data_IF_960675873514
#
_entry.id   IF_960675873514
#
_cell.length_a   1.000
_cell.length_b   1.000
_cell.length_c   1.000
_cell.angle_alpha   90.00
_cell.angle_beta   90.00
_cell.angle_gamma   90.00
#
_symmetry.space_group_name_H-M   'P 1'
#
loop_
_entity.id
_entity.type
_entity.pdbx_description
1 polymer ?
#
# COMPACT_ATOMS: atom_id res chain seq x y z
N UNK A 1 5.97 -12.70 2.75
CA UNK A 1 5.16 -12.21 1.71
C UNK A 1 5.39 -10.72 2.26
N UNK A 2 5.56 -9.54 1.50
CA UNK A 2 5.58 -8.15 2.08
C UNK A 2 4.20 -6.92 1.98
N UNK A 3 3.57 -6.67 3.05
CA UNK A 3 2.62 -5.54 2.55
C UNK A 3 3.21 -4.12 2.11
N UNK A 4 2.61 -3.94 1.20
CA UNK A 4 3.00 -1.79 1.37
C UNK A 4 2.47 -1.17 1.13
N UNK A 5 2.32 -0.07 1.29
CA UNK A 5 1.20 1.23 1.22
C UNK A 5 2.15 2.43 1.58
N UNK A 6 1.93 3.29 1.39
CA UNK A 6 1.83 5.12 1.07
C UNK A 6 1.30 6.35 1.76
N UNK A 7 1.64 6.60 3.38
CA UNK A 7 0.47 7.37 3.64
C UNK A 7 1.14 8.87 3.32
N UNK A 8 0.47 10.14 2.35
CA UNK A 8 0.50 11.16 2.25
C UNK A 8 1.02 12.20 3.40
N UNK A 9 1.93 12.75 3.30
CA UNK A 9 2.75 13.46 5.28
C UNK A 9 2.27 14.95 4.67
N UNK A 10 2.66 15.92 5.11
CA UNK A 10 2.93 17.25 5.28
C UNK A 10 4.33 17.56 5.40
N UNK A 11 5.14 17.61 5.01
CA UNK A 11 6.40 18.14 4.92
C UNK A 11 6.39 19.89 4.60
N UNK A 12 7.46 20.70 5.61
CA UNK A 12 8.23 21.99 5.39
C UNK A 12 8.86 22.26 4.27
N UNK A 13 8.15 22.72 3.10
CA UNK A 13 8.82 24.03 2.17
C UNK A 13 9.53 24.85 3.31
N UNK A 14 10.74 25.24 3.67
CA UNK A 14 11.72 26.51 3.97
C UNK A 14 11.58 27.31 2.89
N UNK A 15 11.30 28.79 3.26
CA UNK A 15 11.61 29.78 3.00
C UNK A 15 10.01 30.27 1.88
N UNK A 16 9.16 29.20 2.71
CA UNK A 16 7.80 30.16 1.64
C UNK A 16 6.53 30.01 2.77
N UNK A 17 6.62 29.30 3.90
CA UNK A 17 5.72 29.40 5.17
C UNK A 17 4.42 28.31 4.86
N UNK A 18 5.18 27.65 4.07
CA UNK A 18 4.02 26.26 3.42
C UNK A 18 4.39 25.19 3.21
N UNK A 19 3.65 24.26 3.10
CA UNK A 19 3.86 22.12 3.21
C UNK A 19 3.68 22.44 1.64
N UNK A 20 4.46 20.57 1.16
CA UNK A 20 4.31 19.67 0.39
C UNK A 20 3.81 18.87 0.77
N UNK A 21 3.11 18.11 -0.33
CA UNK A 21 3.18 16.46 0.36
C UNK A 21 3.72 15.35 0.08
N UNK A 22 4.74 15.17 1.30
CA UNK A 22 5.60 14.03 1.04
C UNK A 22 4.77 12.84 0.97
N UNK A 23 5.26 11.96 0.79
CA UNK A 23 4.89 9.90 1.47
C UNK A 23 5.95 9.14 2.20
N UNK A 24 5.24 8.80 3.23
CA UNK A 24 5.62 7.74 3.66
C UNK A 24 5.65 6.22 3.37
N UNK A 25 6.56 5.59 2.72
CA UNK A 25 6.21 4.10 2.48
C UNK A 25 6.12 3.66 3.62
N UNK A 26 5.22 2.54 3.35
CA UNK A 26 5.50 1.57 5.20
C UNK A 26 5.13 0.13 4.27
N UNK A 27 6.85 -0.69 4.66
CA UNK A 27 6.60 -1.69 4.03
C UNK A 27 6.53 -3.08 5.34
N UNK A 28 5.63 -3.89 5.42
CA UNK A 28 5.47 -4.48 6.47
C UNK A 28 5.38 -6.05 6.39
N UNK A 29 6.51 -6.47 6.67
CA UNK A 29 6.33 -7.90 6.77
C UNK A 29 5.66 -8.59 8.65
N UNK A 30 4.91 -9.09 8.27
CA UNK A 30 3.79 -9.40 9.57
C UNK A 30 3.03 -10.88 8.76
N UNK A 31 3.61 -11.73 8.83
CA UNK A 31 2.26 -12.87 8.46
C UNK A 31 2.37 -14.04 9.51
N UNK A 32 2.29 -13.42 11.00
CA UNK A 32 1.82 -14.28 12.21
C UNK A 32 0.15 -15.27 11.77
N UNK A 33 -0.63 -13.91 11.68
CA UNK A 33 -1.80 -14.88 10.69
C UNK A 33 -2.12 -16.03 9.81
N UNK A 34 -0.91 -15.73 9.47
CA UNK A 34 -0.92 -16.93 8.04
C UNK A 34 0.60 -18.15 9.00
N UNK A 35 0.80 -18.52 10.34
CA UNK A 35 1.92 -19.64 10.54
C UNK A 35 3.30 -19.25 10.57
N UNK A 36 3.72 -17.58 10.73
CA UNK A 36 4.64 -17.68 10.16
C UNK A 36 5.24 -17.43 11.62
N UNK A 37 6.29 -17.71 11.78
CA UNK A 37 7.53 -17.80 12.96
C UNK A 37 8.34 -16.63 12.97
N UNK A 38 8.42 -15.83 12.02
CA UNK A 38 9.59 -14.48 11.21
C UNK A 38 9.08 -13.84 12.34
N UNK A 39 9.75 -12.78 13.43
CA UNK A 39 9.25 -11.65 14.30
C UNK A 39 9.27 -10.89 13.07
N UNK A 40 7.89 -10.08 13.32
CA UNK A 40 7.41 -8.83 12.70
C UNK A 40 8.10 -7.99 12.35
N UNK A 41 8.14 -7.35 11.61
CA UNK A 41 9.09 -5.94 11.06
C UNK A 41 8.24 -4.90 10.53
N UNK A 42 8.52 -3.85 10.80
CA UNK A 42 8.39 -2.52 9.88
C UNK A 42 9.49 -1.79 9.35
N UNK A 43 9.44 -1.50 7.87
CA UNK A 43 10.06 -0.41 7.24
C UNK A 43 9.35 0.96 6.53
N UNK A 44 10.16 2.13 7.13
CA UNK A 44 9.69 3.15 6.74
C UNK A 44 10.66 3.88 6.04
N UNK A 45 10.23 4.23 4.56
CA UNK A 45 11.07 4.99 4.02
C UNK A 45 10.22 6.31 3.46
N UNK A 46 10.93 7.46 3.80
CA UNK A 46 10.21 8.91 2.99
C UNK A 46 10.95 9.12 1.17
N UNK A 47 9.60 9.56 0.68
CA UNK A 47 10.38 10.40 -0.60
C UNK A 47 9.05 11.74 -0.58
N UNK A 48 9.75 12.65 -1.26
CA UNK A 48 8.73 13.68 -1.93
C UNK A 48 7.96 13.89 -2.75
N UNK A 49 7.92 13.01 -3.26
CA UNK A 49 6.81 12.67 -4.17
C UNK A 49 6.07 11.22 -4.22
N UNK A 50 5.01 10.67 -4.55
CA UNK A 50 4.15 9.89 -4.72
C UNK A 50 4.98 8.62 -6.13
N UNK A 51 6.16 8.85 -7.14
CA UNK A 51 6.72 8.40 -8.26
C UNK A 51 6.59 6.93 -8.18
N UNK A 52 6.58 5.96 -8.87
CA UNK A 52 6.70 4.59 -8.61
C UNK A 52 8.26 4.27 -8.70
N UNK A 53 8.94 5.09 -9.49
CA UNK A 53 10.97 4.95 -9.34
C UNK A 53 10.59 4.84 -7.51
N UNK A 54 10.25 5.14 -6.56
CA UNK A 54 10.44 4.87 -5.18
C UNK A 54 10.46 3.51 -4.74
N UNK A 55 8.67 2.89 -5.13
CA UNK A 55 8.92 1.56 -4.61
C UNK A 55 9.98 0.55 -5.16
N UNK A 56 9.97 0.87 -6.63
CA UNK A 56 11.46 0.41 -7.81
C UNK A 56 12.41 0.46 -6.98
N UNK A 57 13.20 1.59 -6.24
CA UNK A 57 13.96 1.35 -5.85
C UNK A 57 13.75 0.77 -4.39
N UNK A 58 13.38 1.50 -3.59
CA UNK A 58 13.25 0.43 -2.36
C UNK A 58 13.43 -1.00 -2.52
N UNK A 59 12.55 -1.43 -3.25
CA UNK A 59 12.01 -2.77 -3.42
C UNK A 59 13.19 -3.75 -4.60
N UNK A 60 14.47 -3.05 -5.05
CA UNK A 60 15.06 -3.31 -6.09
C UNK A 60 15.57 -4.99 -6.18
N UNK A 61 16.26 -5.80 -4.57
CA UNK A 61 16.44 -6.80 -4.44
C UNK A 61 15.48 -7.91 -3.91
N UNK A 62 14.03 -7.46 -3.64
CA UNK A 62 12.87 -7.87 -3.04
C UNK A 62 12.67 -8.83 -4.43
N UNK A 63 12.00 -10.13 -4.05
CA UNK A 63 11.84 -11.24 -4.42
C UNK A 63 10.63 -11.66 -3.45
N UNK A 64 9.09 -12.48 -4.23
CA UNK A 64 7.99 -12.85 -4.02
C UNK A 64 7.08 -12.44 -3.62
N UNK A 65 5.79 -12.17 -2.84
CA UNK A 65 4.50 -11.72 -2.92
C UNK A 65 4.51 -10.38 -2.62
N UNK A 66 3.66 -9.26 -3.06
CA UNK A 66 4.10 -7.77 -2.74
C UNK A 66 2.33 -8.05 -2.70
N UNK A 67 2.03 -7.71 -1.47
CA UNK A 67 0.37 -7.31 -0.54
C UNK A 67 0.19 -5.54 -0.88
N UNK A 68 -0.31 -5.15 -1.83
CA UNK A 68 -0.48 -3.69 -2.06
C UNK A 68 -1.80 -3.20 -2.50
N UNK A 69 -2.13 -1.78 -2.33
CA UNK A 69 -3.35 -1.59 -3.42
C UNK A 69 -3.23 -1.49 -4.41
N UNK A 70 -4.18 -0.91 -5.26
CA UNK A 70 -4.14 -1.02 -6.71
C UNK A 70 -3.63 0.43 -7.19
N UNK A 71 -2.23 0.63 -6.86
CA UNK A 71 -1.83 1.91 -7.17
C UNK A 71 -0.77 1.51 -8.40
N UNK A 72 -1.13 2.14 -9.19
CA UNK A 72 0.04 1.98 -10.87
C UNK A 72 1.26 1.84 -10.52
N UNK A 73 1.64 3.17 -9.24
CA UNK A 73 3.22 2.91 -9.56
C UNK A 73 3.79 1.45 -9.02
N UNK A 74 2.81 0.75 -8.55
CA UNK A 74 3.67 -0.57 -8.59
C UNK A 74 3.68 -1.35 -9.95
N UNK A 75 3.32 -1.36 -10.90
CA UNK A 75 3.03 -2.08 -11.89
C UNK A 75 4.31 -2.29 -12.26
N UNK A 76 5.36 -1.81 -12.67
CA UNK A 76 6.88 -1.63 -12.70
C UNK A 76 7.18 -3.24 -12.12
N UNK A 77 7.01 -2.96 -10.86
CA UNK A 77 7.73 -4.18 -9.94
C UNK A 77 7.09 -5.25 -10.63
N UNK A 78 6.13 -5.41 -10.97
CA UNK A 78 5.29 -6.94 -11.52
C UNK A 78 6.20 -7.40 -12.80
N UNK A 79 6.69 -6.36 -13.83
CA UNK A 79 7.02 -6.95 -15.66
C UNK A 79 7.96 -7.76 -15.28
N UNK A 80 8.70 -8.24 -14.56
CA UNK A 80 9.76 -9.28 -14.66
C UNK A 80 9.12 -10.26 -14.07
N UNK A 81 8.33 -10.38 -13.43
CA UNK A 81 8.06 -11.77 -12.59
C UNK A 81 8.56 -12.30 -11.20
N UNK A 82 9.35 -11.44 -11.06
CA UNK A 82 10.27 -11.54 -9.49
C UNK A 82 9.78 -11.18 -8.46
N UNK A 83 8.35 -10.27 -8.34
CA UNK A 83 8.13 -10.35 -7.25
C UNK A 83 5.90 -10.25 -8.02
N UNK A 84 5.53 -11.12 -7.28
CA UNK A 84 3.96 -11.85 -7.33
C UNK A 84 3.33 -10.55 -7.25
N UNK A 85 2.10 -10.31 -7.51
CA UNK A 85 1.27 -9.36 -7.15
C UNK A 85 0.38 -9.61 -6.28
N UNK A 86 -0.46 -9.53 -5.23
CA UNK A 86 -1.66 -9.56 -4.68
C UNK A 86 -1.98 -8.60 -4.07
N UNK A 87 -3.48 -8.59 -4.68
CA UNK A 87 -4.59 -6.96 -3.91
C UNK A 87 -4.47 -7.57 -2.57
N UNK A 88 -4.62 -6.24 -2.17
CA UNK A 88 -5.19 -5.85 -0.71
C UNK A 88 -6.38 -6.13 -0.33
N UNK A 89 -7.24 -6.83 0.33
CA UNK A 89 -8.46 -6.78 0.66
C UNK A 89 -8.97 -5.60 2.00
N UNK A 90 -7.80 -5.69 2.64
CA UNK A 90 -8.41 -4.10 3.33
C UNK A 90 -8.48 -2.71 2.56
N UNK A 91 -8.09 -2.96 1.22
CA UNK A 91 -7.58 -1.51 0.65
C UNK A 91 -9.09 -1.49 -0.17
N UNK A 92 -9.97 -2.75 -0.69
CA UNK A 92 -10.94 -2.73 -1.78
C UNK A 92 -11.97 -2.72 -0.86
N UNK A 93 -12.45 -3.17 0.75
CA UNK A 93 -13.10 -3.07 1.25
C UNK A 93 -13.56 -1.98 1.78
N UNK A 94 -12.03 -0.77 2.13
CA UNK A 94 -12.73 0.25 2.33
C UNK A 94 -13.57 0.93 1.26
N UNK A 95 -13.14 0.70 -0.25
CA UNK A 95 -13.59 1.30 -1.63
C UNK A 95 -15.16 1.26 -1.33
N UNK A 96 -15.38 -0.42 -0.64
CA UNK A 96 -17.12 -0.84 -1.17
C UNK A 96 -17.47 0.37 0.12
N UNK A 97 -17.10 0.01 1.42
CA UNK A 97 -17.49 0.92 2.49
C UNK A 97 -17.78 2.31 2.12
N UNK A 98 -17.10 3.20 1.41
CA UNK A 98 -16.85 4.53 0.93
C UNK A 98 -18.34 4.77 -0.03
N UNK A 99 -18.75 3.69 -0.84
CA UNK A 99 -19.72 4.13 -1.14
C UNK A 99 -21.22 3.57 -0.68
N UNK A 100 -20.92 2.52 0.23
CA UNK A 100 -22.49 1.96 1.37
C UNK A 100 -22.56 3.27 1.84
N UNK A 101 -21.39 3.52 2.72
CA UNK A 101 -21.70 5.01 3.75
C UNK A 101 -22.47 6.08 2.66
N UNK A 102 -22.33 6.09 1.84
CA UNK A 102 -23.27 7.31 0.71
C UNK A 102 -24.35 6.85 0.20
N UNK A 103 -24.37 5.76 -0.49
CA UNK A 103 -25.74 5.07 -0.81
C UNK A 103 -25.56 3.32 -0.51
N UNK A 104 -26.38 3.32 0.83
CA UNK A 104 -26.51 1.38 0.94
C UNK A 104 -27.65 1.33 0.08
N UNK A 105 -27.02 -0.29 -0.12
CA UNK A 105 -27.54 -1.09 -1.28
C UNK A 105 -27.35 -2.85 -0.97
N UNK A 106 -28.05 -3.47 -0.98
CA UNK A 106 -27.96 -4.94 -0.99
C UNK A 106 -26.36 -5.60 -1.51
N UNK A 107 -26.56 -4.99 -2.93
CA UNK A 107 -24.99 -5.29 -2.90
C UNK A 107 -23.74 -4.63 -2.31
N UNK A 108 -23.53 -3.31 -1.98
CA UNK A 108 -22.68 -3.01 -1.26
C UNK A 108 -22.51 -3.69 0.25
N UNK A 109 -23.89 -4.15 1.00
CA UNK A 109 -24.07 -4.95 1.99
C UNK A 109 -23.35 -6.07 2.04
N UNK A 110 -23.59 -6.81 0.89
CA UNK A 110 -22.93 -8.57 0.68
C UNK A 110 -21.90 -8.51 0.15
N UNK A 111 -21.08 -7.49 -0.06
CA UNK A 111 -19.69 -6.94 -0.21
C UNK A 111 -19.31 -7.16 0.44
N UNK A 112 -19.86 -6.36 1.63
CA UNK A 112 -18.66 -6.05 2.88
C UNK A 112 -19.20 -7.04 3.81
N UNK A 113 -19.74 -8.25 3.70
CA UNK A 113 -20.11 -9.21 4.50
C UNK A 113 -18.77 -10.64 4.01
N UNK A 114 -18.28 -10.30 1.87
CA UNK A 114 -17.33 -11.33 2.08
C UNK A 114 -16.25 -10.99 1.93
N UNK A 115 -15.68 -9.92 2.21
CA UNK A 115 -14.48 -8.96 2.14
C UNK A 115 -14.28 -8.39 3.46
#
# INVERSE_FOLDING_TARGET
KLHADDTPVPVLLPGNKKTKTGRLWTYVRDDRNAGSTLAPAVWFAYSPDRKGIHPQTHLAGFSGVLQADAYAGFNELYRDGRITEAACWAHARRKIHDVHVRTPSALTEEALKRI
#
